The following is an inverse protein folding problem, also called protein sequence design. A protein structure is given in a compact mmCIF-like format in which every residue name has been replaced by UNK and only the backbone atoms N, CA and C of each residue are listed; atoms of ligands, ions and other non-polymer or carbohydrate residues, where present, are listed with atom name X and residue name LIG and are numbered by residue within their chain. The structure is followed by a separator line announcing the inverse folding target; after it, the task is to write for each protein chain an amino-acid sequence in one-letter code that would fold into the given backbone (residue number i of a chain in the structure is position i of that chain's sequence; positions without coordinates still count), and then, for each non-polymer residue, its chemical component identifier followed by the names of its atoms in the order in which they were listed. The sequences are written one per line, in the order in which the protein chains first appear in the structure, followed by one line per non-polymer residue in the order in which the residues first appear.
data_IF_267235505204
#
_entry.id   IF_267235505204
#
_cell.length_a   1.000
_cell.length_b   1.000
_cell.length_c   1.000
_cell.angle_alpha   90.00
_cell.angle_beta   90.00
_cell.angle_gamma   90.00
#
_symmetry.space_group_name_H-M   'P 1'
#
loop_
_entity.id
_entity.type
_entity.pdbx_description
1 polymer ?
#
# COMPACT_ATOMS: atom_id res chain seq x y z
N UNK A 1 -95.93 -52.49 18.84
CA UNK A 1 -95.81 -52.43 20.38
C UNK A 1 -94.37 -51.85 20.92
N UNK A 2 -95.46 -50.51 21.49
CA UNK A 2 -94.43 -49.86 22.30
C UNK A 2 -93.45 -48.87 21.55
N UNK A 3 -93.23 -47.32 21.55
CA UNK A 3 -92.50 -46.25 21.38
C UNK A 3 -91.69 -45.81 23.05
N UNK A 4 -90.70 -45.36 23.10
CA UNK A 4 -90.78 -43.77 23.54
C UNK A 4 -89.58 -43.36 23.16
N UNK A 5 -89.14 -42.17 23.26
CA UNK A 5 -89.59 -41.18 23.32
C UNK A 5 -88.09 -39.73 23.29
N UNK A 6 -88.72 -38.35 22.17
CA UNK A 6 -87.74 -37.80 22.53
C UNK A 6 -87.36 -36.97 23.60
N UNK A 7 -85.89 -36.54 23.85
CA UNK A 7 -86.00 -34.87 24.60
C UNK A 7 -85.74 -34.28 22.99
N UNK A 8 -86.74 -32.86 22.58
CA UNK A 8 -86.45 -31.92 22.74
C UNK A 8 -85.75 -31.08 23.50
N UNK A 9 -84.92 -30.38 22.60
CA UNK A 9 -85.28 -28.93 21.74
C UNK A 9 -84.77 -27.79 23.03
N UNK A 10 -83.71 -27.29 21.81
CA UNK A 10 -83.04 -25.81 22.41
C UNK A 10 -82.83 -25.02 20.68
N UNK A 11 -83.67 -24.43 20.39
CA UNK A 11 -83.90 -23.54 19.47
C UNK A 11 -83.08 -22.28 19.57
N UNK A 12 -81.47 -22.52 19.22
CA UNK A 12 -81.19 -20.90 19.21
C UNK A 12 -81.11 -20.41 17.53
N UNK A 13 -81.56 -19.19 17.69
CA UNK A 13 -82.34 -18.60 16.63
C UNK A 13 -81.20 -17.46 15.97
N UNK A 14 -81.17 -17.53 14.50
CA UNK A 14 -80.08 -17.18 13.34
C UNK A 14 -80.31 -14.98 14.20
N UNK A 15 -79.18 -14.94 14.55
CA UNK A 15 -78.95 -13.27 14.24
C UNK A 15 -77.84 -13.10 13.51
N UNK A 16 -78.26 -12.87 12.55
CA UNK A 16 -77.60 -11.98 11.36
C UNK A 16 -76.56 -11.07 11.61
N UNK A 17 -74.88 -11.57 12.38
CA UNK A 17 -73.96 -10.14 12.24
C UNK A 17 -73.42 -10.00 11.73
N UNK A 18 -73.30 -8.97 10.35
CA UNK A 18 -73.15 -8.17 9.71
C UNK A 18 -71.72 -8.23 10.16
N UNK A 19 -71.04 -9.10 9.57
CA UNK A 19 -69.73 -9.60 8.87
C UNK A 19 -69.13 -8.04 8.02
N UNK A 20 -69.17 -7.27 9.11
CA UNK A 20 -68.31 -6.07 8.72
C UNK A 20 -66.84 -6.88 7.27
N UNK A 21 -66.77 -6.81 6.35
CA UNK A 21 -66.02 -7.38 6.06
C UNK A 21 -64.97 -5.36 5.72
N UNK A 22 -64.20 -5.42 6.45
CA UNK A 22 -63.13 -4.14 6.65
C UNK A 22 -62.18 -5.07 5.85
N UNK A 23 -62.51 -4.75 4.52
CA UNK A 23 -61.67 -4.41 3.18
C UNK A 23 -60.39 -3.56 3.78
N UNK A 24 -59.54 -3.92 4.68
CA UNK A 24 -58.34 -3.34 4.49
C UNK A 24 -57.81 -2.98 3.41
N UNK A 25 -58.22 -2.58 2.50
CA UNK A 25 -57.93 -1.43 1.25
C UNK A 25 -56.45 -0.44 1.94
N UNK A 26 -55.79 -1.55 2.48
CA UNK A 26 -53.80 -0.78 2.38
C UNK A 26 -53.76 0.07 1.26
N UNK A 27 -54.41 1.17 1.22
CA UNK A 27 -53.92 2.47 0.06
C UNK A 27 -52.55 1.61 -0.70
N UNK A 28 -52.37 1.66 -1.89
CA UNK A 28 -50.99 1.01 -2.42
C UNK A 28 -50.04 2.14 -2.26
N UNK A 29 -50.02 3.21 -1.49
CA UNK A 29 -49.10 4.01 -0.60
C UNK A 29 -48.52 3.36 0.53
N UNK A 30 -48.95 2.25 1.16
CA UNK A 30 -48.91 1.53 2.66
C UNK A 30 -47.75 0.41 1.78
N UNK A 31 -48.29 -0.14 0.77
CA UNK A 31 -47.31 -1.41 0.32
C UNK A 31 -45.88 -0.88 -0.28
N UNK A 32 -46.03 -0.06 -1.15
CA UNK A 32 -44.68 0.35 -1.25
C UNK A 32 -43.80 0.93 0.00
N UNK A 33 -44.30 1.25 0.96
CA UNK A 33 -43.41 2.04 2.02
C UNK A 33 -43.02 0.64 3.01
N UNK A 34 -43.42 -0.55 2.77
CA UNK A 34 -43.30 -1.97 3.62
C UNK A 34 -41.74 -2.21 2.88
N UNK A 35 -42.52 -2.53 1.40
CA UNK A 35 -41.19 -3.23 0.70
C UNK A 35 -39.82 -2.06 0.37
N UNK A 36 -39.86 -0.83 0.65
CA UNK A 36 -38.87 0.05 0.96
C UNK A 36 -38.66 -0.33 2.17
N UNK A 37 -38.94 -0.32 3.47
CA UNK A 37 -38.42 -0.64 4.79
C UNK A 37 -38.22 -1.93 4.64
N UNK A 38 -38.59 -3.16 3.80
CA UNK A 38 -37.81 -4.21 4.20
C UNK A 38 -36.25 -4.65 3.26
N UNK A 39 -36.34 -4.08 2.09
CA UNK A 39 -35.53 -3.59 1.09
C UNK A 39 -33.83 -2.76 2.33
N UNK A 40 -34.63 -1.93 2.79
CA UNK A 40 -33.32 -0.65 3.65
C UNK A 40 -32.83 -1.37 4.93
N UNK A 41 -34.05 -2.51 5.80
CA UNK A 41 -33.24 -3.45 6.49
C UNK A 41 -32.33 -4.49 5.82
N UNK A 42 -32.92 -5.04 5.13
CA UNK A 42 -31.79 -6.37 4.87
C UNK A 42 -30.78 -6.04 4.25
N UNK A 43 -30.70 -4.00 3.51
CA UNK A 43 -29.43 -4.09 2.79
C UNK A 43 -28.64 -3.14 4.31
N UNK A 44 -28.99 -2.90 5.19
CA UNK A 44 -28.49 -2.43 6.33
C UNK A 44 -27.53 -3.92 6.79
N UNK A 45 -28.81 -5.00 6.98
CA UNK A 45 -28.28 -6.05 8.05
C UNK A 45 -27.18 -7.08 6.80
N UNK A 46 -27.05 -6.70 5.75
CA UNK A 46 -26.07 -7.20 4.82
C UNK A 46 -24.44 -6.16 4.93
N UNK A 47 -24.69 -5.11 5.24
CA UNK A 47 -23.97 -4.24 5.92
C UNK A 47 -23.07 -3.89 7.19
N UNK A 48 -24.49 -4.00 8.09
CA UNK A 48 -23.34 -4.42 9.53
C UNK A 48 -22.71 -5.85 9.81
N UNK A 49 -23.54 -6.85 8.92
CA UNK A 49 -22.67 -8.19 8.37
C UNK A 49 -21.56 -8.14 8.19
N UNK A 50 -21.07 -7.33 6.73
CA UNK A 50 -19.92 -7.30 6.33
C UNK A 50 -19.27 -6.56 6.85
N UNK A 51 -19.22 -5.75 8.43
CA UNK A 51 -18.20 -4.77 8.70
C UNK A 51 -18.00 -5.55 10.27
N UNK A 52 -18.57 -5.91 10.74
CA UNK A 52 -18.66 -7.37 11.68
C UNK A 52 -17.58 -8.40 11.41
N UNK A 53 -18.16 -9.49 9.47
CA UNK A 53 -17.05 -10.26 9.01
C UNK A 53 -15.70 -9.48 9.09
N UNK A 54 -15.46 -8.31 8.35
CA UNK A 54 -13.99 -7.41 8.49
C UNK A 54 -13.21 -7.15 9.61
N UNK A 55 -14.32 -6.43 10.83
CA UNK A 55 -13.63 -6.43 12.39
C UNK A 55 -13.27 -7.77 12.88
N UNK A 56 -13.85 -8.56 12.69
CA UNK A 56 -13.68 -10.33 13.12
C UNK A 56 -12.14 -10.92 12.84
N UNK A 57 -11.78 -10.30 11.97
CA UNK A 57 -10.59 -11.06 10.84
C UNK A 57 -9.27 -10.51 11.81
N UNK A 58 -8.69 -11.94 11.42
CA UNK A 58 -7.22 -11.38 12.18
C UNK A 58 -6.39 -10.61 11.20
N UNK A 59 -5.35 -8.95 11.78
CA UNK A 59 -5.20 -8.30 11.25
C UNK A 59 -3.70 -8.47 10.08
N UNK A 60 -3.24 -7.73 9.71
CA UNK A 60 -2.27 -7.66 9.03
C UNK A 60 -1.11 -6.67 9.86
N UNK A 61 -0.42 -7.04 10.13
CA UNK A 61 0.29 -6.29 10.90
C UNK A 61 1.90 -5.78 10.44
N UNK A 62 1.72 -4.33 10.57
CA UNK A 62 3.31 -3.69 10.05
C UNK A 62 4.21 -3.56 11.07
N UNK A 63 5.38 -3.75 11.07
CA UNK A 63 6.24 -3.25 12.27
C UNK A 63 6.69 -2.46 11.88
N UNK A 64 6.79 -0.89 12.30
CA UNK A 64 7.40 0.20 12.31
C UNK A 64 8.20 0.62 13.41
N UNK A 65 8.81 2.05 13.32
CA UNK A 65 9.03 2.73 14.57
C UNK A 65 8.55 4.10 14.50
N UNK A 66 8.99 4.41 15.65
CA UNK A 66 8.05 6.16 15.58
C UNK A 66 9.23 7.12 14.68
N UNK A 67 10.39 6.75 14.29
CA UNK A 67 10.94 7.71 13.22
C UNK A 67 10.49 7.38 12.38
N UNK A 68 10.18 6.32 11.54
CA UNK A 68 9.37 6.16 10.22
C UNK A 68 8.53 6.81 10.51
N UNK A 69 7.32 6.41 11.32
CA UNK A 69 5.82 7.41 11.91
C UNK A 69 5.85 8.84 11.57
N UNK A 70 6.97 9.45 11.96
CA UNK A 70 7.15 10.83 12.13
C UNK A 70 7.80 11.69 10.84
N UNK A 71 8.87 10.97 10.13
CA UNK A 71 9.06 11.26 8.86
C UNK A 71 8.37 10.58 7.64
N UNK A 72 7.21 9.88 7.67
CA UNK A 72 6.56 9.52 6.42
C UNK A 72 5.28 10.01 6.70
N UNK A 73 4.71 10.48 8.10
CA UNK A 73 3.54 11.62 8.01
C UNK A 73 2.28 10.52 8.43
N UNK A 74 1.89 11.17 9.74
CA UNK A 74 0.55 10.86 10.36
C UNK A 74 -0.44 10.27 9.37
N UNK A 75 -1.20 11.61 8.68
CA UNK A 75 -1.98 11.48 7.75
C UNK A 75 -1.65 10.77 6.30
N UNK A 76 -0.47 10.58 6.30
CA UNK A 76 -0.28 9.76 4.66
C UNK A 76 -0.29 7.93 5.26
N UNK A 77 0.10 7.93 6.40
CA UNK A 77 0.01 6.68 7.28
C UNK A 77 -1.21 6.29 7.45
N UNK A 78 -2.51 6.74 7.50
CA UNK A 78 -3.53 6.43 8.33
C UNK A 78 -4.93 6.14 7.19
N UNK A 79 -4.13 7.31 5.91
CA UNK A 79 -4.37 6.95 4.54
C UNK A 79 -4.34 5.75 3.79
N UNK A 80 -2.65 5.33 3.85
CA UNK A 80 -2.18 3.94 3.26
C UNK A 80 -2.93 2.82 4.39
N UNK A 81 -2.53 2.93 5.39
CA UNK A 81 -3.64 2.36 6.36
C UNK A 81 -5.28 1.74 5.80
N UNK A 82 -5.41 2.79 5.88
CA UNK A 82 -7.05 2.38 5.75
C UNK A 82 -7.39 2.61 3.98
N UNK A 83 -6.72 2.61 3.02
CA UNK A 83 -6.49 1.95 1.68
C UNK A 83 -6.46 0.62 1.66
N UNK A 84 -5.60 0.19 2.69
CA UNK A 84 -4.47 -1.13 2.31
C UNK A 84 -5.65 -1.94 3.22
N UNK A 85 -6.59 -1.85 4.17
CA UNK A 85 -7.28 -2.46 4.99
C UNK A 85 -8.39 -2.64 3.91
N UNK A 86 -9.54 -1.80 3.52
CA UNK A 86 -10.09 -1.92 2.29
C UNK A 86 -9.45 -2.64 1.32
N UNK A 87 -8.71 -3.06 0.54
CA UNK A 87 -8.03 -3.44 -0.51
C UNK A 87 -7.95 -5.25 0.08
N UNK A 88 -7.42 -5.08 1.40
CA UNK A 88 -7.19 -6.53 2.11
C UNK A 88 -8.68 -7.17 2.47
N UNK A 89 -9.41 -6.30 2.44
CA UNK A 89 -10.85 -6.76 3.22
C UNK A 89 -9.96 -7.18 4.71
N UNK A 90 -9.27 -6.55 5.28
CA UNK A 90 -8.91 -6.90 6.63
C UNK A 90 -8.24 -5.79 7.34
N UNK A 91 -8.35 -5.41 8.35
CA UNK A 91 -8.08 -4.44 9.55
C UNK A 91 -6.32 -4.56 9.08
N UNK A 92 -5.61 -3.70 8.92
CA UNK A 92 -3.65 -3.08 9.05
C UNK A 92 -3.96 -2.64 10.48
N UNK A 93 -2.55 -3.48 11.24
CA UNK A 93 -2.38 -2.84 12.41
C UNK A 93 -0.89 -2.21 12.07
N UNK A 94 -0.26 -1.58 13.14
CA UNK A 94 1.36 -0.47 13.28
C UNK A 94 1.44 -1.33 14.66
N UNK A 95 2.73 -2.25 14.30
CA UNK A 95 3.48 -2.50 16.31
C UNK A 95 4.54 -1.76 15.90
N UNK A 96 4.84 -0.36 16.54
CA UNK A 96 6.01 0.82 16.69
C UNK A 96 6.78 0.07 18.09
N UNK A 97 7.35 0.07 17.05
CA UNK A 97 9.27 -0.19 18.16
C UNK A 97 10.21 0.58 18.45
N UNK A 98 10.82 0.56 19.32
CA UNK A 98 11.80 1.17 18.85
C UNK A 98 13.13 1.06 18.09
N UNK A 99 13.50 1.72 17.00
CA UNK A 99 14.85 2.05 15.80
C UNK A 99 15.58 0.41 16.58
N UNK A 100 15.70 0.60 17.81
CA UNK A 100 16.82 -0.51 18.13
C UNK A 100 16.35 -1.33 19.04
N UNK A 101 15.28 -1.56 18.63
CA UNK A 101 14.66 -3.07 19.55
C UNK A 101 15.07 -4.36 19.11
N UNK A 102 15.35 -5.22 20.18
CA UNK A 102 16.14 -6.74 19.61
C UNK A 102 15.12 -7.26 19.10
N UNK A 103 15.60 -8.24 18.35
CA UNK A 103 14.99 -9.11 17.57
C UNK A 103 13.23 -10.13 17.89
N UNK A 104 13.30 -10.53 19.48
CA UNK A 104 12.27 -10.62 20.12
C UNK A 104 10.75 -9.73 20.53
N UNK A 105 11.60 -8.09 20.73
CA UNK A 105 10.85 -6.99 21.18
C UNK A 105 9.95 -7.30 19.96
N UNK A 106 11.20 -7.18 18.50
CA UNK A 106 9.66 -6.58 17.04
C UNK A 106 8.48 -7.53 17.13
N UNK A 107 9.24 -8.98 17.40
CA UNK A 107 8.39 -10.16 17.38
C UNK A 107 7.16 -10.13 18.11
N UNK A 108 7.87 -9.92 19.38
CA UNK A 108 6.20 -9.78 20.31
C UNK A 108 5.45 -8.50 20.21
N UNK A 109 6.16 -7.31 19.53
CA UNK A 109 4.84 -6.34 19.44
C UNK A 109 3.96 -6.78 18.20
N UNK A 110 4.55 -7.74 17.45
CA UNK A 110 3.46 -7.88 15.87
C UNK A 110 2.59 -9.21 16.79
N UNK A 111 3.45 -10.05 17.68
CA UNK A 111 2.47 -10.58 17.80
C UNK A 111 1.36 -10.76 19.22
N UNK A 112 1.40 -9.55 19.29
CA UNK A 112 0.49 -9.02 20.26
C UNK A 112 -0.92 -8.68 19.48
N UNK A 113 -1.17 -8.47 18.47
CA UNK A 113 -2.20 -8.51 17.94
C UNK A 113 -2.84 -9.65 17.28
N UNK A 114 -2.28 -10.83 17.20
CA UNK A 114 -3.02 -11.73 16.74
C UNK A 114 -2.78 -11.64 15.29
N UNK A 115 -1.82 -11.66 14.19
CA UNK A 115 -1.66 -11.24 13.07
C UNK A 115 -2.24 -12.42 12.41
N UNK A 116 -3.02 -12.06 10.94
CA UNK A 116 -2.84 -13.52 9.77
C UNK A 116 -1.38 -13.28 9.11
N UNK A 117 -1.03 -12.31 9.48
CA UNK A 117 0.23 -11.95 8.71
C UNK A 117 1.30 -10.98 9.29
N UNK A 118 2.49 -11.34 9.70
CA UNK A 118 3.48 -10.19 10.34
C UNK A 118 4.39 -9.73 9.41
N UNK A 119 4.37 -8.43 9.25
CA UNK A 119 5.17 -7.57 7.69
C UNK A 119 6.41 -6.91 8.09
N UNK A 120 7.86 -7.31 8.48
CA UNK A 120 8.97 -6.35 8.66
C UNK A 120 9.50 -5.78 7.56
N UNK A 121 9.80 -4.79 8.09
CA UNK A 121 10.75 -3.51 7.16
C UNK A 121 12.03 -4.52 7.11
N UNK A 122 13.36 -4.58 5.84
CA UNK A 122 14.42 -5.27 6.09
C UNK A 122 14.98 -4.92 7.36
N UNK A 123 14.95 -3.94 7.94
CA UNK A 123 15.76 -3.24 9.36
C UNK A 123 15.49 -4.03 10.27
N UNK A 124 14.09 -4.72 10.18
CA UNK A 124 13.62 -5.91 11.24
C UNK A 124 13.53 -7.30 11.08
N UNK A 125 14.60 -7.53 9.64
CA UNK A 125 14.34 -8.97 9.20
C UNK A 125 14.48 -10.00 10.70
N UNK A 126 15.62 -9.74 11.42
CA UNK A 126 15.62 -10.65 12.48
C UNK A 126 14.62 -10.93 13.64
N UNK A 127 13.42 -9.58 13.41
CA UNK A 127 12.81 -9.58 14.59
C UNK A 127 11.55 -10.62 13.47
N UNK A 128 11.66 -10.46 11.89
CA UNK A 128 10.91 -11.51 11.45
C UNK A 128 11.43 -13.24 11.44
N UNK A 129 12.77 -13.53 11.36
CA UNK A 129 13.35 -14.87 11.84
C UNK A 129 12.97 -14.94 12.92
N UNK A 130 12.87 -14.44 14.41
CA UNK A 130 12.80 -14.42 15.44
C UNK A 130 10.89 -15.18 15.61
N UNK A 131 10.22 -13.90 15.20
CA UNK A 131 8.47 -14.09 15.20
C UNK A 131 8.32 -15.45 14.40
N UNK A 132 9.12 -16.02 13.25
CA UNK A 132 8.77 -16.79 12.34
C UNK A 132 9.04 -18.14 13.11
N UNK A 133 10.03 -18.40 13.91
CA UNK A 133 10.36 -19.26 15.01
C UNK A 133 9.42 -19.76 16.14
N UNK A 134 9.12 -19.11 16.45
CA UNK A 134 7.91 -18.80 17.60
C UNK A 134 6.46 -19.01 17.39
N UNK A 135 6.35 -18.48 16.62
CA UNK A 135 4.65 -18.45 15.11
C UNK A 135 4.85 -19.05 14.23
N UNK A 136 5.07 -20.58 13.97
CA UNK A 136 5.57 -20.65 12.62
C UNK A 136 4.23 -21.05 11.62
N UNK A 137 2.85 -21.33 12.43
CA UNK A 137 1.57 -20.92 11.81
C UNK A 137 0.98 -19.71 11.19
N UNK A 138 2.07 -18.91 11.52
CA UNK A 138 1.65 -16.91 11.07
C UNK A 138 2.85 -16.86 10.11
N UNK A 139 2.40 -16.27 8.47
CA UNK A 139 3.56 -16.15 8.05
C UNK A 139 3.98 -14.80 8.23
N UNK A 140 5.26 -15.19 7.95
CA UNK A 140 6.15 -13.69 8.48
C UNK A 140 6.90 -13.83 7.19
N UNK A 141 6.98 -11.83 6.68
CA UNK A 141 7.21 -11.28 5.64
C UNK A 141 8.29 -10.27 5.19
N UNK A 142 9.66 -10.08 5.33
CA UNK A 142 10.11 -9.05 5.00
C UNK A 142 10.26 -8.64 4.06
N UNK A 143 9.61 -6.82 3.84
CA UNK A 143 10.25 -6.32 2.70
C UNK A 143 10.89 -5.46 2.34
N UNK A 144 11.64 -5.12 1.45
CA UNK A 144 12.88 -4.46 0.54
C UNK A 144 14.13 -5.43 0.56
N UNK A 145 13.82 -7.00 1.41
CA UNK A 145 14.95 -7.74 1.55
C UNK A 145 15.99 -7.63 -0.35
N UNK A 146 17.01 -7.31 -0.11
CA UNK A 146 17.71 -7.73 -1.48
C UNK A 146 17.78 -9.33 -1.63
N UNK A 147 17.46 -9.78 -2.40
CA UNK A 147 17.60 -11.22 -2.83
C UNK A 147 18.99 -11.29 -2.87
N UNK A 148 19.44 -12.63 -2.05
CA UNK A 148 20.33 -13.17 -2.57
C UNK A 148 20.63 -13.87 -3.74
N UNK A 149 21.62 -13.81 -4.31
CA UNK A 149 22.64 -14.33 -5.73
C UNK A 149 22.16 -15.66 -6.09
N UNK A 150 22.25 -16.33 -5.35
CA UNK A 150 22.13 -17.88 -5.20
C UNK A 150 20.82 -18.44 -5.51
N UNK A 151 20.27 -17.94 -6.16
CA UNK A 151 18.61 -18.51 -6.35
C UNK A 151 17.92 -19.04 -5.59
N UNK A 152 18.14 -18.78 -4.49
CA UNK A 152 17.34 -19.56 -3.13
C UNK A 152 16.55 -18.30 -2.92
N UNK A 153 15.42 -17.95 -2.68
CA UNK A 153 14.86 -17.11 -1.97
C UNK A 153 14.90 -16.36 -0.62
N UNK A 154 15.91 -15.56 -0.41
CA UNK A 154 17.00 -15.24 0.37
C UNK A 154 16.07 -14.03 1.43
N UNK A 155 15.42 -14.83 2.00
CA UNK A 155 15.28 -14.23 3.65
C UNK A 155 15.36 -15.19 4.57
N UNK A 156 16.06 -15.03 5.59
CA UNK A 156 16.42 -16.24 6.55
C UNK A 156 17.64 -17.38 6.08
N UNK A 157 18.99 -17.54 6.66
CA UNK A 157 19.49 -18.61 6.62
C UNK A 157 18.93 -19.18 7.52
N UNK A 158 18.17 -20.27 7.45
CA UNK A 158 18.34 -21.27 8.14
C UNK A 158 16.97 -22.46 7.43
N UNK A 159 17.14 -23.69 6.86
CA UNK A 159 15.96 -24.40 6.84
C UNK A 159 15.44 -24.62 7.57
N UNK A 160 14.42 -24.13 8.59
CA UNK A 160 13.99 -24.90 9.96
C UNK A 160 12.41 -24.26 9.97
N UNK A 161 11.66 -25.00 9.42
CA UNK A 161 9.78 -25.08 9.64
C UNK A 161 8.77 -23.64 9.70
N UNK A 162 9.64 -22.79 9.70
CA UNK A 162 9.19 -21.40 9.85
C UNK A 162 9.25 -20.49 8.64
N UNK A 163 9.46 -20.32 7.23
CA UNK A 163 9.76 -19.80 6.12
C UNK A 163 9.35 -18.33 6.10
N UNK A 164 11.02 -17.57 6.35
CA UNK A 164 10.55 -15.75 6.22
C UNK A 164 10.14 -15.76 4.66
N UNK A 165 8.95 -15.22 4.65
CA UNK A 165 8.61 -14.84 3.08
C UNK A 165 9.29 -13.44 2.69
N UNK A 166 9.65 -13.38 1.39
CA UNK A 166 10.28 -12.09 0.87
C UNK A 166 8.96 -11.28 0.08
N UNK A 167 9.54 -9.94 0.21
CA UNK A 167 8.48 -9.08 -0.72
C UNK A 167 9.64 -7.71 -0.96
N UNK A 168 10.02 -7.67 -2.58
CA UNK A 168 11.25 -6.69 -2.64
C UNK A 168 10.42 -5.64 -3.41
N UNK A 169 10.94 -4.55 -3.59
CA UNK A 169 10.80 -3.45 -4.56
C UNK A 169 11.11 -4.07 -5.88
N UNK A 170 10.70 -3.67 -7.11
CA UNK A 170 10.96 -4.07 -8.27
C UNK A 170 12.55 -2.92 -8.80
N UNK A 171 13.13 -2.58 -8.34
CA UNK A 171 14.50 -2.03 -8.63
C UNK A 171 14.97 -1.68 -10.18
N UNK A 172 14.85 -2.91 -10.66
CA UNK A 172 14.86 -2.08 -12.63
C UNK A 172 13.85 -1.54 -12.98
N UNK A 173 12.76 -2.22 -12.85
CA UNK A 173 11.54 -1.60 -13.17
C UNK A 173 11.35 0.33 -12.58
N UNK A 174 11.91 0.39 -11.52
CA UNK A 174 11.47 1.51 -11.09
C UNK A 174 12.66 2.34 -11.75
N UNK A 175 14.23 2.01 -11.68
CA UNK A 175 15.12 2.83 -12.42
C UNK A 175 14.88 3.21 -13.70
N UNK A 176 14.32 2.05 -14.28
CA UNK A 176 13.88 2.47 -15.73
C UNK A 176 12.61 3.59 -15.73
N UNK A 177 11.80 3.06 -14.49
CA UNK A 177 10.49 4.65 -14.91
C UNK A 177 11.23 6.14 -14.49
N UNK A 178 12.21 5.69 -13.64
CA UNK A 178 13.07 7.20 -13.44
C UNK A 178 13.74 7.71 -14.61
N UNK A 179 14.47 6.42 -15.15
CA UNK A 179 15.00 6.53 -16.48
C UNK A 179 14.18 7.52 -17.10
N UNK A 180 12.95 7.06 -17.35
CA UNK A 180 11.97 7.83 -18.43
C UNK A 180 11.00 9.06 -18.23
N UNK A 181 11.29 9.06 -17.26
CA UNK A 181 10.90 10.41 -15.95
C UNK A 181 12.63 11.39 -16.30
N UNK A 182 13.26 11.21 -16.41
CA UNK A 182 14.64 11.69 -16.47
C UNK A 182 14.38 11.89 -17.93
N UNK A 183 14.68 11.25 -18.43
CA UNK A 183 14.25 11.83 -20.51
C UNK A 183 13.63 12.56 -20.99
N UNK A 184 12.19 12.76 -20.51
CA UNK A 184 10.92 13.86 -20.33
C UNK A 184 11.72 15.32 -19.61
N UNK A 185 12.32 15.31 -18.60
CA UNK A 185 12.79 16.45 -18.17
C UNK A 185 14.20 17.23 -18.49
N UNK A 186 14.76 15.97 -19.38
CA UNK A 186 15.75 16.75 -20.27
C UNK A 186 15.57 16.50 -21.56
N UNK A 187 14.35 16.75 -21.96
CA UNK A 187 14.16 16.23 -23.08
C UNK A 187 13.99 18.01 -23.18
N UNK A 188 13.54 19.13 -22.85
CA UNK A 188 13.62 20.61 -22.86
C UNK A 188 15.13 21.16 -23.19
N UNK A 189 15.90 20.65 -22.51
CA UNK A 189 17.50 21.13 -22.54
C UNK A 189 18.16 19.70 -22.97
N UNK A 190 19.33 19.90 -24.15
CA UNK A 190 19.78 19.05 -24.03
C UNK A 190 21.26 18.53 -22.98
N UNK A 191 20.67 17.99 -22.11
CA UNK A 191 22.00 18.59 -20.73
C UNK A 191 21.33 17.00 -19.98
N UNK A 192 22.71 16.26 -19.78
CA UNK A 192 22.69 15.31 -18.90
C UNK A 192 21.98 15.04 -17.52
N UNK A 193 21.34 13.95 -17.39
CA UNK A 193 21.01 13.85 -16.39
C UNK A 193 22.03 12.81 -15.23
N UNK A 194 21.95 13.41 -13.83
CA UNK A 194 22.63 12.80 -12.90
C UNK A 194 21.67 12.33 -11.96
N UNK A 195 23.00 10.78 -11.61
CA UNK A 195 22.51 9.85 -10.78
C UNK A 195 23.66 9.81 -9.56
N UNK A 196 22.70 9.38 -8.40
CA UNK A 196 23.84 9.35 -7.10
C UNK A 196 22.92 8.46 -6.05
N UNK A 197 23.43 7.57 -5.17
CA UNK A 197 22.71 6.95 -4.31
C UNK A 197 22.73 6.97 -2.62
N UNK A 198 22.37 6.77 -2.26
CA UNK A 198 22.32 6.39 -0.80
C UNK A 198 23.26 7.36 0.24
N UNK A 199 24.43 6.78 -0.35
CA UNK A 199 25.87 6.88 0.36
C UNK A 199 26.60 7.55 -0.52
N UNK A 200 26.12 8.26 -1.42
CA UNK A 200 27.28 8.57 -2.15
C UNK A 200 27.70 7.72 -3.16
N UNK A 201 27.30 6.43 -2.98
CA UNK A 201 27.86 4.94 -3.63
C UNK A 201 27.33 5.73 -5.39
N UNK A 202 27.97 5.38 -6.46
CA UNK A 202 26.81 4.81 -7.60
C UNK A 202 26.23 3.50 -7.48
N UNK A 203 25.30 3.73 -8.11
CA UNK A 203 23.96 2.47 -8.48
C UNK A 203 24.87 1.36 -9.26
N UNK A 204 24.24 0.22 -9.07
CA UNK A 204 25.06 -1.11 -9.56
C UNK A 204 24.17 -0.34 -11.06
N UNK A 205 25.77 -1.30 -11.87
CA UNK A 205 26.01 -1.61 -13.07
C UNK A 205 24.33 -1.76 -13.58
N UNK A 206 23.78 -3.18 -13.38
CA UNK A 206 22.56 -3.26 -13.19
C UNK A 206 21.47 -2.00 -13.79
N UNK A 207 21.51 -1.27 -12.85
CA UNK A 207 20.54 -0.23 -12.54
C UNK A 207 20.53 0.61 -13.24
N UNK A 208 21.90 1.23 -13.16
CA UNK A 208 22.41 2.26 -14.85
C UNK A 208 22.22 1.74 -15.80
N UNK A 209 21.87 0.75 -16.29
CA UNK A 209 21.70 -0.29 -17.05
C UNK A 209 20.10 -0.18 -17.50
N UNK A 210 19.20 -0.45 -16.39
CA UNK A 210 18.04 0.13 -16.49
C UNK A 210 17.90 1.27 -16.66
N UNK A 211 18.17 2.36 -16.18
CA UNK A 211 17.90 3.54 -16.03
C UNK A 211 18.35 4.09 -17.67
N UNK A 212 19.18 3.97 -18.01
CA UNK A 212 19.72 3.90 -19.46
C UNK A 212 18.44 3.37 -20.64
N UNK A 213 18.30 2.47 -20.46
CA UNK A 213 16.84 1.79 -21.40
C UNK A 213 15.70 2.83 -21.21
N UNK A 214 15.38 3.40 -19.92
CA UNK A 214 14.45 4.39 -19.52
C UNK A 214 14.86 5.33 -20.56
N UNK A 215 16.08 6.12 -20.30
CA UNK A 215 16.36 7.18 -21.25
C UNK A 215 15.68 7.18 -22.95
N UNK A 216 16.20 6.17 -23.30
CA UNK A 216 16.84 5.86 -24.38
C UNK A 216 14.94 5.90 -24.70
N UNK A 217 14.20 4.95 -24.07
CA UNK A 217 12.72 4.63 -24.30
C UNK A 217 11.73 5.84 -24.55
N UNK A 218 12.29 6.94 -23.72
CA UNK A 218 11.76 8.21 -24.44
C UNK A 218 12.78 8.70 -25.68
N UNK A 219 13.20 8.12 -26.23
CA UNK A 219 14.19 9.25 -27.08
C UNK A 219 15.37 9.95 -26.65
N UNK A 220 15.70 9.65 -25.32
CA UNK A 220 16.97 10.68 -24.95
C UNK A 220 18.15 9.88 -25.50
N UNK A 221 19.22 10.03 -26.27
CA UNK A 221 20.57 9.77 -26.39
C UNK A 221 21.72 9.92 -25.66
N UNK A 222 21.34 10.72 -24.70
CA UNK A 222 22.84 11.53 -23.93
C UNK A 222 22.89 10.11 -22.60
N UNK A 223 24.32 10.29 -22.38
CA UNK A 223 25.18 9.37 -21.77
C UNK A 223 24.36 10.01 -20.24
N UNK A 224 24.07 9.35 -18.84
CA UNK A 224 23.99 9.67 -18.12
C UNK A 224 25.42 9.77 -16.95
N UNK A 225 25.67 11.07 -16.08
CA UNK A 225 26.83 11.04 -15.43
C UNK A 225 26.45 10.74 -14.13
N UNK A 226 27.34 9.56 -13.61
CA UNK A 226 27.26 9.12 -12.00
C UNK A 226 28.25 10.47 -11.33
N UNK A 227 27.65 11.18 -10.45
CA UNK A 227 28.19 12.06 -9.15
C UNK A 227 28.43 10.96 -8.31
N UNK A 228 29.96 10.52 -7.85
CA UNK A 228 30.39 10.22 -6.69
C UNK A 228 30.35 10.93 -5.11
N UNK A 229 30.42 10.98 -4.64
CA UNK A 229 30.80 11.43 -3.01
C UNK A 229 32.31 12.39 -3.84
N UNK A 230 31.94 13.39 -3.21
CA UNK A 230 33.19 14.08 -4.08
C UNK A 230 33.47 14.80 -4.97
N UNK A 231 32.55 14.60 -6.03
CA UNK A 231 32.71 14.74 -7.31
C UNK A 231 32.18 16.04 -7.86
N UNK A 232 33.07 17.02 -7.79
CA UNK A 232 32.30 18.47 -8.40
C UNK A 232 31.89 18.54 -9.65
N UNK A 233 30.31 18.95 -9.58
CA UNK A 233 29.97 19.20 -11.02
C UNK A 233 30.72 20.56 -11.50
N UNK A 234 30.98 20.45 -12.78
CA UNK A 234 31.56 21.54 -13.53
C UNK A 234 30.64 22.66 -13.41
N UNK A 235 31.53 23.71 -12.75
CA UNK A 235 31.05 24.97 -12.50
C UNK A 235 30.08 25.84 -14.23
N UNK A 236 28.98 25.83 -14.40
CA UNK A 236 28.58 26.08 -15.38
C UNK A 236 27.82 24.67 -15.75
N UNK A 237 27.91 23.52 -15.91
CA UNK A 237 27.25 22.61 -16.07
C UNK A 237 25.38 22.78 -16.39
N UNK A 238 25.04 23.45 -17.17
CA UNK A 238 23.43 22.85 -17.11
C UNK A 238 22.92 21.44 -16.75
N UNK A 239 22.19 20.97 -15.57
CA UNK A 239 21.68 19.86 -15.28
C UNK A 239 20.06 20.33 -15.59
N UNK A 240 19.81 18.88 -16.38
CA UNK A 240 18.39 19.08 -16.53
C UNK A 240 17.48 17.97 -15.65
N UNK A 241 17.96 17.39 -15.07
CA UNK A 241 17.44 16.57 -13.52
C UNK A 241 18.64 15.99 -12.71
N UNK A 242 18.20 15.85 -11.71
CA UNK A 242 18.88 14.67 -10.74
C UNK A 242 18.39 13.61 -10.20
N UNK A 243 18.58 12.69 -10.29
CA UNK A 243 18.12 11.35 -9.69
C UNK A 243 18.60 10.97 -8.10
N UNK A 244 18.15 10.93 -7.07
CA UNK A 244 18.41 10.61 -5.84
C UNK A 244 17.75 9.60 -5.19
N UNK A 245 19.19 8.29 -5.10
CA UNK A 245 17.96 7.38 -4.20
C UNK A 245 18.49 7.27 -2.42
N UNK A 246 18.09 8.54 -1.82
CA UNK A 246 18.81 8.94 -0.56
C UNK A 246 17.40 8.98 0.61
N UNK A 247 17.62 8.55 1.52
CA UNK A 247 16.87 8.90 2.65
C UNK A 247 17.22 9.67 3.75
N UNK A 248 18.28 10.74 3.49
CA UNK A 248 18.21 12.35 3.37
C UNK A 248 19.01 12.75 2.00
N UNK A 249 18.08 13.46 1.67
CA UNK A 249 18.56 14.31 0.27
C UNK A 249 19.25 15.76 0.88
N UNK A 250 18.65 16.18 2.04
CA UNK A 250 19.03 17.54 2.46
C UNK A 250 20.37 18.13 2.31
N UNK A 251 21.32 17.47 2.40
CA UNK A 251 22.51 17.56 2.32
C UNK A 251 23.53 17.85 1.27
N UNK A 252 23.05 17.13 0.08
CA UNK A 252 23.16 17.48 -1.52
C UNK A 252 22.13 18.62 -2.13
N UNK A 253 20.75 18.73 -1.30
CA UNK A 253 19.84 19.41 -2.37
C UNK A 253 20.31 21.06 -2.23
N UNK A 254 21.08 21.25 -1.42
CA UNK A 254 21.82 23.01 -1.10
C UNK A 254 22.70 22.84 -2.08
N UNK A 255 23.39 22.04 -2.68
CA UNK A 255 24.53 22.35 -3.95
C UNK A 255 23.42 22.27 -5.21
N UNK A 256 22.53 22.06 -5.33
CA UNK A 256 21.77 22.46 -6.70
C UNK A 256 20.12 22.98 -6.64
N UNK A 257 20.39 23.73 -6.31
CA UNK A 257 18.96 25.00 -6.48
C UNK A 257 18.08 25.09 -7.71
N UNK A 258 17.21 24.45 -7.57
CA UNK A 258 16.32 25.13 -8.53
C UNK A 258 16.47 24.04 -9.78
N UNK A 259 17.22 22.64 -9.47
CA UNK A 259 17.32 21.73 -10.88
C UNK A 259 16.28 20.35 -10.57
N UNK A 260 15.64 20.56 -11.03
CA UNK A 260 14.05 19.51 -11.38
C UNK A 260 14.59 17.86 -10.30
N UNK A 261 14.04 17.74 -9.08
CA UNK A 261 14.60 16.19 -8.96
C UNK A 261 13.36 15.09 -8.92
N UNK A 262 14.36 14.05 -9.13
CA UNK A 262 13.93 12.66 -9.13
C UNK A 262 14.39 11.71 -7.65
N UNK A 263 13.43 11.33 -6.99
CA UNK A 263 13.85 11.26 -5.08
C UNK A 263 13.24 9.68 -4.87
N UNK A 264 13.73 8.71 -5.02
CA UNK A 264 13.17 7.58 -4.04
C UNK A 264 12.81 7.49 -2.66
N UNK A 265 12.00 7.91 -2.49
CA UNK A 265 12.23 8.73 -1.05
C UNK A 265 10.24 8.69 -0.13
N UNK A 266 10.43 7.63 0.91
CA UNK A 266 9.17 7.25 1.86
C UNK A 266 9.16 9.24 2.61
N UNK A 267 9.64 9.78 2.69
CA UNK A 267 9.89 11.06 3.21
C UNK A 267 8.04 11.60 3.20
N UNK A 268 7.81 12.47 3.65
CA UNK A 268 6.84 13.33 3.84
C UNK A 268 6.71 14.20 2.66
N UNK A 269 5.75 14.73 1.97
CA UNK A 269 6.10 15.73 0.70
C UNK A 269 6.17 16.72 1.17
N UNK A 270 5.65 17.34 2.56
CA UNK A 270 5.81 18.37 2.95
C UNK A 270 7.11 18.49 3.41
N UNK A 271 8.16 17.81 3.38
CA UNK A 271 9.59 17.60 3.70
C UNK A 271 10.69 17.46 2.49
N UNK A 272 9.81 17.09 1.32
CA UNK A 272 10.61 17.12 0.25
C UNK A 272 10.70 18.82 -0.08
N UNK A 273 12.33 18.70 -1.18
CA UNK A 273 12.32 20.25 -1.45
C UNK A 273 11.77 20.77 -2.63
N UNK A 274 11.28 21.88 -2.86
CA UNK A 274 10.19 22.13 -3.53
C UNK A 274 10.52 21.91 -5.36
N UNK A 275 11.67 21.74 -5.22
CA UNK A 275 11.97 21.18 -6.95
C UNK A 275 12.07 19.86 -7.10
N UNK A 276 11.46 19.01 -5.87
CA UNK A 276 10.95 17.70 -6.34
C UNK A 276 10.02 17.46 -7.64
N UNK A 277 10.47 17.15 -8.62
CA UNK A 277 9.59 16.62 -10.07
C UNK A 277 8.74 15.19 -9.59
N UNK A 278 9.61 14.02 -9.59
CA UNK A 278 8.97 12.84 -9.52
C UNK A 278 9.27 12.02 -7.74
N UNK A 279 8.63 11.89 -7.46
CA UNK A 279 8.66 11.07 -6.00
C UNK A 279 8.41 9.50 -6.23
N UNK A 280 9.69 8.09 -5.73
CA UNK A 280 9.25 7.39 -6.03
C UNK A 280 9.20 6.88 -4.53
N UNK A 281 8.27 6.15 -3.76
CA UNK A 281 7.82 5.89 -2.87
C UNK A 281 7.81 4.57 -2.23
N UNK A 282 9.32 4.32 -2.16
CA UNK A 282 9.79 3.27 -1.61
C UNK A 282 9.61 2.57 0.00
N UNK A 283 8.85 3.36 0.68
CA UNK A 283 8.11 2.57 2.24
C UNK A 283 7.98 1.31 2.20
N UNK A 284 7.44 0.62 3.11
CA UNK A 284 6.95 -0.45 3.66
C UNK A 284 5.69 -0.35 3.24
N UNK A 285 4.95 0.85 3.01
CA UNK A 285 3.48 1.02 2.85
C UNK A 285 2.46 0.73 1.58
N UNK A 286 4.44 0.83 0.62
CA UNK A 286 4.08 0.78 -0.93
C UNK A 286 4.21 -0.75 -1.43
N UNK A 287 5.11 -1.41 -0.62
CA UNK A 287 5.06 -3.29 -0.19
C UNK A 287 4.06 -3.43 0.26
N UNK A 288 3.17 -3.18 1.58
CA UNK A 288 2.12 -3.69 2.24
C UNK A 288 1.15 -4.87 1.64
N UNK A 289 0.59 -4.05 0.92
CA UNK A 289 -0.75 -4.49 -0.13
C UNK A 289 0.11 -5.80 -0.42
N UNK A 290 1.22 -5.49 -1.85
CA UNK A 290 1.20 -7.10 -2.58
C UNK A 290 2.25 -8.01 -1.75
N UNK A 291 2.54 -7.34 -0.31
CA UNK A 291 3.42 -8.77 0.42
C UNK A 291 2.28 -9.43 1.45
N UNK A 292 1.48 -8.63 1.87
CA UNK A 292 0.02 -9.16 2.67
C UNK A 292 -0.74 -10.31 1.84
N UNK A 293 -0.60 -9.80 0.56
CA UNK A 293 -1.58 -11.04 -0.67
C UNK A 293 -0.72 -11.95 -0.83
N UNK A 294 0.91 -11.69 -0.79
CA UNK A 294 1.36 -13.02 -0.96
C UNK A 294 1.49 -13.64 0.23
N UNK A 295 1.66 -12.97 1.28
CA UNK A 295 2.07 -13.77 2.54
C UNK A 295 0.66 -15.34 2.81
N UNK A 296 -0.35 -14.33 2.74
CA UNK A 296 -1.65 -15.24 3.12
C UNK A 296 -1.80 -16.43 1.94
N UNK A 297 -0.87 -16.64 0.50
CA UNK A 297 -0.83 -17.65 -0.06
C UNK A 297 0.36 -18.62 0.04
N UNK A 298 1.28 -17.68 0.98
CA UNK A 298 2.57 -18.61 0.73
C UNK A 298 3.28 -18.50 -0.37
N UNK A 299 3.31 -17.30 -0.39
CA UNK A 299 4.53 -16.47 -1.48
C UNK A 299 5.38 -15.83 -1.42
N UNK A 300 6.22 -15.61 -2.11
CA UNK A 300 7.03 -14.58 -1.98
C UNK A 300 6.60 -13.10 -3.31
N UNK A 301 7.43 -11.41 -3.34
CA UNK A 301 6.81 -10.77 -4.13
C UNK A 301 7.32 -9.82 -4.98
N UNK A 302 6.84 -9.52 -5.70
CA UNK A 302 7.94 -8.17 -6.11
C UNK A 302 6.61 -7.60 -6.89
N UNK A 303 7.42 -5.69 -6.50
CA UNK A 303 5.83 -5.00 -6.92
C UNK A 303 6.74 -3.85 -6.77
N UNK A 304 6.81 -3.17 -7.84
CA UNK A 304 7.07 -1.32 -8.15
C UNK A 304 7.21 -0.52 -7.27
N UNK A 305 7.43 0.42 -7.17
CA UNK A 305 7.50 1.36 -5.99
C UNK A 305 6.12 2.73 -6.63
N UNK A 306 5.52 2.89 -5.97
CA UNK A 306 4.30 4.47 -6.67
C UNK A 306 5.01 5.45 -6.78
N UNK A 307 5.12 5.43 -8.10
CA UNK A 307 5.71 7.16 -8.52
C UNK A 307 4.89 7.94 -8.20
N UNK A 308 4.91 9.20 -8.42
CA UNK A 308 4.02 10.45 -7.93
C UNK A 308 5.21 11.49 -8.67
N UNK A 309 4.10 12.40 -9.32
CA UNK A 309 4.82 13.43 -9.82
C UNK A 309 4.41 14.78 -9.25
N UNK A 310 4.83 15.34 -8.26
CA UNK A 310 4.99 17.00 -7.48
C UNK A 310 4.19 17.76 -8.60
N UNK A 311 3.63 18.56 -7.85
CA UNK A 311 3.14 19.55 -8.52
C UNK A 311 3.37 21.27 -7.80
N UNK A 312 4.76 21.00 -6.76
CA UNK A 312 5.31 22.06 -6.67
C UNK A 312 6.99 22.22 -7.25
N UNK A 313 7.17 21.37 -7.99
CA UNK A 313 8.54 21.41 -9.02
C UNK A 313 8.15 22.61 -9.98
N UNK A 314 7.38 23.49 -10.01
CA UNK A 314 7.38 24.54 -11.15
C UNK A 314 7.06 24.08 -12.62
N UNK A 315 7.02 22.46 -12.84
CA UNK A 315 6.57 22.03 -13.91
C UNK A 315 5.48 22.45 -14.86
N UNK A 316 5.86 22.99 -15.99
CA UNK A 316 4.47 23.22 -17.12
C UNK A 316 3.61 21.81 -17.24
N UNK A 317 2.55 22.32 -17.57
CA UNK A 317 1.15 21.37 -17.54
C UNK A 317 1.77 20.54 -18.48
N UNK A 318 2.02 20.36 -19.30
CA UNK A 318 2.51 19.63 -20.03
C UNK A 318 3.63 18.73 -19.74
N UNK A 319 4.63 18.84 -19.16
CA UNK A 319 5.32 18.35 -18.54
C UNK A 319 4.60 16.88 -17.16
N UNK A 320 4.19 17.87 -16.98
CA UNK A 320 3.44 17.05 -15.86
C UNK A 320 2.30 16.10 -16.16
N UNK A 321 1.71 16.43 -17.61
CA UNK A 321 0.73 15.71 -18.05
C UNK A 321 1.73 14.21 -18.64
N UNK A 322 2.69 14.47 -19.03
CA UNK A 322 3.74 13.61 -19.72
C UNK A 322 4.48 13.01 -18.78
N UNK A 323 5.04 13.48 -17.59
CA UNK A 323 5.37 12.22 -16.75
C UNK A 323 4.24 11.50 -16.27
N UNK A 324 2.88 12.01 -15.74
CA UNK A 324 1.80 11.33 -15.13
C UNK A 324 1.29 10.00 -16.07
N UNK A 325 1.81 10.47 -17.57
CA UNK A 325 1.22 9.07 -18.43
C UNK A 325 2.54 7.96 -18.13
N UNK A 326 4.10 8.55 -18.69
CA UNK A 326 4.79 7.78 -18.32
C UNK A 326 5.10 6.91 -17.18
N UNK A 327 4.73 7.37 -16.43
CA UNK A 327 5.14 6.60 -14.79
C UNK A 327 3.76 5.61 -14.49
N UNK A 328 2.72 6.01 -15.25
CA UNK A 328 1.57 4.67 -15.27
C UNK A 328 1.55 3.66 -15.85
N UNK A 329 2.75 3.52 -17.07
CA UNK A 329 3.10 2.56 -17.82
C UNK A 329 4.48 2.08 -17.00
#
# INVERSE_FOLDING_TARGET
MVKPARPSGCSAVLTASRSVAIVIRMSEKNRYSLRTKLLLSGFLAVLASAVLLFLLRAPVVLVSDEQFETLHGKRRDGIARLATSVALWRKVELAIVAPSAPPEAAAEAAAAYGPACAVFPFRYAAGADSFAARFPEIPAIVTNAVPRADGADGAAGAAGAGRVLSASVDGYADWRRAGRAAGILCAAETVPAFLTEKDGSPPSPELQASFAEGLASVGYSGVPIILRSGTAVPVGAKIGCLVLAAASPAARLAEFPGIPLIIFTWLDSALLPGNAAVVFDDSPWALLLPAARAALRSESSTASSKATVSKTGGLSREMFASLSSVLRK
#
